data_IF_597291571084
#
_entry.id   IF_597291571084
#
_cell.length_a   1.000
_cell.length_b   1.000
_cell.length_c   1.000
_cell.angle_alpha   90.00
_cell.angle_beta   90.00
_cell.angle_gamma   90.00
#
_symmetry.space_group_name_H-M   'P 1'
#
loop_
_entity.id
_entity.type
_entity.pdbx_description
1 polymer ?
#
# COMPACT_ATOMS: atom_id res chain seq x y z
N UNK A 1 -3.81 7.67 -18.11
CA UNK A 1 -3.94 6.58 -18.57
C UNK A 1 -2.61 6.15 -19.39
N UNK A 2 -2.19 6.89 -19.88
CA UNK A 2 -0.98 6.41 -20.71
C UNK A 2 -0.12 5.28 -20.35
N UNK A 3 0.38 5.63 -18.66
CA UNK A 3 1.25 4.78 -18.10
C UNK A 3 0.45 3.46 -17.05
N UNK A 4 -0.79 3.09 -17.82
CA UNK A 4 -1.26 2.18 -16.78
C UNK A 4 -0.44 0.91 -16.22
N UNK A 5 0.28 0.40 -17.62
CA UNK A 5 0.96 -0.53 -17.70
C UNK A 5 2.48 -0.31 -16.99
N UNK A 6 2.42 0.44 -16.56
CA UNK A 6 3.50 1.29 -15.40
C UNK A 6 3.44 0.68 -14.11
N UNK A 7 1.87 1.28 -13.74
CA UNK A 7 1.59 0.79 -12.32
C UNK A 7 0.88 -0.29 -12.18
N UNK A 8 0.40 -0.92 -13.17
CA UNK A 8 -0.07 -2.27 -12.94
C UNK A 8 0.44 -3.21 -13.98
N UNK A 9 1.05 -4.84 -12.89
CA UNK A 9 1.32 -5.75 -13.80
C UNK A 9 0.83 -6.48 -14.62
N UNK A 10 0.66 -6.81 -16.09
CA UNK A 10 -0.46 -7.12 -16.72
C UNK A 10 -1.71 -6.59 -17.12
N UNK A 11 -3.06 -7.10 -17.69
CA UNK A 11 -3.51 -6.15 -18.19
C UNK A 11 -4.55 -5.62 -17.41
N UNK A 12 -4.52 -4.43 -16.98
CA UNK A 12 -5.80 -3.84 -16.43
C UNK A 12 -7.14 -3.87 -17.14
N UNK A 13 -8.47 -4.25 -16.31
CA UNK A 13 -9.14 -4.60 -17.23
C UNK A 13 -10.39 -3.71 -16.55
N UNK A 14 -10.65 -2.66 -15.76
CA UNK A 14 -11.15 -1.87 -15.90
C UNK A 14 -11.31 -0.65 -16.39
N UNK A 15 -12.53 -0.15 -17.12
CA UNK A 15 -12.25 1.06 -17.76
C UNK A 15 -12.22 2.22 -17.37
N UNK A 16 -12.07 2.28 -16.17
CA UNK A 16 -11.65 3.36 -15.34
C UNK A 16 -11.05 3.36 -13.85
N UNK A 17 -10.57 3.94 -12.98
CA UNK A 17 -9.92 4.20 -11.86
C UNK A 17 -10.03 5.56 -10.92
N UNK A 18 -9.90 4.92 -9.75
CA UNK A 18 -10.45 6.05 -8.67
C UNK A 18 -9.21 7.55 -8.88
N UNK A 19 -9.96 8.92 -9.00
CA UNK A 19 -8.45 9.53 -9.15
C UNK A 19 -8.35 10.21 -7.67
N UNK A 20 -6.82 10.36 -7.94
CA UNK A 20 -6.21 10.65 -6.21
C UNK A 20 -6.29 11.42 -5.97
N UNK A 21 -6.84 12.41 -4.79
CA UNK A 21 -6.47 13.79 -4.66
C UNK A 21 -4.90 13.89 -3.67
N UNK A 22 -4.06 15.01 -4.03
CA UNK A 22 -2.45 14.79 -3.66
C UNK A 22 -2.60 16.29 -2.59
N UNK A 23 -3.70 17.07 -2.91
CA UNK A 23 -3.64 18.91 -3.12
C UNK A 23 -2.94 18.60 -1.24
N UNK A 24 -3.62 17.99 0.01
CA UNK A 24 -3.12 17.77 1.28
C UNK A 24 -1.90 17.57 1.31
N UNK A 25 -1.55 16.31 0.43
CA UNK A 25 0.11 15.12 0.84
C UNK A 25 0.76 16.32 0.37
N UNK A 26 1.05 16.99 -0.90
CA UNK A 26 1.62 18.30 -1.61
C UNK A 26 1.92 19.38 -0.47
N UNK A 27 0.68 19.85 0.35
CA UNK A 27 1.09 20.92 1.22
C UNK A 27 1.99 20.44 2.41
N UNK A 28 1.98 19.26 2.70
CA UNK A 28 2.94 18.72 4.03
C UNK A 28 3.86 18.10 4.04
N UNK A 29 4.37 17.77 2.80
CA UNK A 29 5.52 17.64 2.36
C UNK A 29 6.05 18.70 2.03
N UNK A 30 5.68 19.39 1.45
CA UNK A 30 6.38 20.83 0.80
C UNK A 30 6.99 21.26 2.41
N UNK A 31 5.96 21.41 3.44
CA UNK A 31 6.11 22.33 4.60
C UNK A 31 7.60 21.27 5.40
N UNK A 32 7.11 20.09 5.29
CA UNK A 32 8.32 18.95 5.70
C UNK A 32 9.77 19.71 4.80
N UNK A 33 10.04 19.34 3.72
CA UNK A 33 10.55 19.52 3.04
C UNK A 33 11.73 20.66 3.37
N UNK A 34 10.98 22.10 3.07
CA UNK A 34 11.36 23.47 3.24
C UNK A 34 12.13 23.49 4.33
N UNK A 35 11.49 22.94 6.06
CA UNK A 35 12.29 22.68 7.15
C UNK A 35 12.85 21.28 7.50
N UNK A 36 13.38 21.17 6.34
CA UNK A 36 14.74 19.49 7.28
C UNK A 36 13.94 18.76 7.67
N UNK A 37 12.57 18.46 7.53
CA UNK A 37 11.71 17.15 8.52
C UNK A 37 11.70 16.02 7.68
N UNK A 38 11.84 15.13 8.11
CA UNK A 38 11.59 13.87 7.77
C UNK A 38 10.48 13.14 7.71
N UNK A 39 9.87 12.41 6.93
CA UNK A 39 8.53 11.89 7.13
C UNK A 39 8.76 10.31 6.62
N UNK A 40 8.42 9.31 7.77
CA UNK A 40 7.56 8.16 7.38
C UNK A 40 6.07 8.35 7.00
N UNK A 41 5.35 8.08 5.92
CA UNK A 41 4.21 7.99 5.39
C UNK A 41 3.63 6.53 6.00
N UNK A 42 2.29 7.17 6.38
CA UNK A 42 1.55 6.30 7.18
C UNK A 42 -0.21 6.74 6.23
N UNK A 43 -0.64 5.89 5.42
CA UNK A 43 -0.57 4.31 5.16
C UNK A 43 -0.70 3.83 4.11
N UNK A 44 -0.28 2.87 3.12
CA UNK A 44 -0.77 2.71 1.68
C UNK A 44 -1.84 1.54 1.81
N UNK A 45 -2.24 0.57 3.11
CA UNK A 45 -2.88 -0.76 3.09
C UNK A 45 -3.32 -0.64 4.55
N UNK A 46 -4.79 -0.02 4.28
CA UNK A 46 -5.22 -0.25 6.15
C UNK A 46 -6.65 -1.25 5.99
N UNK A 47 -6.73 -1.54 7.13
CA UNK A 47 -8.41 -1.81 6.73
C UNK A 47 -9.64 -1.73 7.33
N UNK A 48 -9.04 0.10 8.35
CA UNK A 48 -9.86 1.05 8.45
C UNK A 48 -9.34 2.22 7.35
N UNK A 49 -10.77 2.99 7.23
CA UNK A 49 -10.31 4.41 6.16
C UNK A 49 -10.33 3.82 4.62
N UNK A 50 -9.91 2.80 4.24
CA UNK A 50 -10.36 2.50 3.21
C UNK A 50 -11.61 2.00 3.12
N UNK A 51 -12.49 2.74 1.69
CA UNK A 51 -13.78 2.83 2.05
C UNK A 51 -14.58 1.50 1.15
N UNK A 52 -15.33 1.56 1.32
CA UNK A 52 -15.77 -0.15 1.16
C UNK A 52 -15.99 0.02 -0.65
N UNK A 53 -16.72 0.84 -1.28
CA UNK A 53 -16.87 0.96 -2.71
C UNK A 53 -15.52 0.38 -3.51
N UNK A 54 -14.30 0.95 -2.88
CA UNK A 54 -12.98 0.90 -3.06
C UNK A 54 -12.98 -0.92 -3.30
N UNK A 55 -13.41 -1.77 -2.49
CA UNK A 55 -13.70 -3.66 -2.61
C UNK A 55 -14.95 -4.07 -3.93
N UNK A 56 -15.50 -2.72 -4.52
CA UNK A 56 -17.08 -3.17 -4.96
C UNK A 56 -16.78 -3.21 -6.40
N UNK A 57 -17.17 -3.99 -7.29
CA UNK A 57 -17.59 -3.84 -8.46
C UNK A 57 -17.96 -2.75 -9.13
N UNK A 58 -17.42 -1.77 -9.59
CA UNK A 58 -17.28 -0.90 -10.69
C UNK A 58 -17.14 0.00 -9.73
N UNK A 59 -16.44 0.34 -8.30
CA UNK A 59 -16.36 1.23 -7.73
C UNK A 59 -17.77 1.59 -6.84
N UNK A 60 -18.75 0.60 -6.83
CA UNK A 60 -20.11 0.96 -6.36
C UNK A 60 -20.83 0.34 -5.27
N UNK A 61 -21.03 0.53 -4.16
CA UNK A 61 -21.57 0.16 -3.25
C UNK A 61 -22.60 -0.82 -3.19
N UNK A 62 -23.48 -0.16 -4.55
CA UNK A 62 -24.53 -1.14 -5.04
C UNK A 62 -24.27 -2.74 -5.50
N UNK A 63 -22.92 -3.20 -5.91
CA UNK A 63 -22.40 -4.42 -6.19
C UNK A 63 -21.85 -5.16 -5.58
N UNK A 64 -21.27 -6.59 -5.97
CA UNK A 64 -20.69 -7.00 -4.83
C UNK A 64 -18.93 -6.90 -4.91
N UNK A 65 -18.64 -7.67 -3.90
CA UNK A 65 -17.18 -7.59 -4.11
C UNK A 65 -16.24 -8.42 -4.85
N UNK A 66 -15.12 -7.50 -5.66
CA UNK A 66 -14.24 -7.86 -6.68
C UNK A 66 -13.84 -8.93 -6.64
N UNK A 67 -13.10 -9.58 -7.26
CA UNK A 67 -12.33 -11.16 -7.55
C UNK A 67 -11.01 -10.39 -6.49
N UNK A 68 -10.18 -11.69 -5.72
CA UNK A 68 -8.64 -11.28 -5.10
C UNK A 68 -7.57 -10.57 -6.98
N UNK A 69 -8.10 -11.19 -7.90
CA UNK A 69 -7.00 -10.96 -9.19
C UNK A 69 -7.15 -9.27 -9.61
N UNK A 70 -8.16 -8.92 -9.57
CA UNK A 70 -9.08 -7.58 -9.25
C UNK A 70 -8.72 -6.45 -8.57
N UNK A 71 -8.97 -7.18 -7.25
CA UNK A 71 -8.24 -6.28 -6.18
C UNK A 71 -6.77 -6.18 -6.13
N UNK A 72 -6.05 -7.39 -6.33
CA UNK A 72 -4.36 -7.42 -6.46
C UNK A 72 -4.13 -6.20 -6.89
N UNK A 73 -4.53 -6.01 -8.53
CA UNK A 73 -4.70 -4.61 -9.38
C UNK A 73 -4.54 -3.85 -9.12
N UNK A 74 -5.86 -3.66 -8.55
CA UNK A 74 -6.42 -1.84 -7.78
C UNK A 74 -5.00 -1.96 -6.68
N UNK A 75 -5.29 -2.29 -5.41
CA UNK A 75 -3.74 -2.52 -4.64
C UNK A 75 -2.40 -1.88 -5.41
N UNK A 76 -1.87 -2.50 -6.46
CA UNK A 76 -1.17 -2.24 -7.15
C UNK A 76 -1.39 -0.76 -7.80
N UNK A 77 -2.02 -0.27 -8.52
CA UNK A 77 -2.20 0.73 -8.95
C UNK A 77 -2.58 2.06 -8.10
N UNK A 78 -3.06 1.72 -6.83
CA UNK A 78 -3.16 2.78 -5.77
C UNK A 78 -1.46 2.79 -4.92
N UNK A 79 -1.64 1.55 -4.59
CA UNK A 79 0.28 1.75 -4.33
C UNK A 79 1.31 2.49 -4.80
N UNK A 80 1.45 2.05 -6.70
CA UNK A 80 2.37 2.52 -7.35
C UNK A 80 1.86 4.24 -7.76
N UNK A 81 1.02 4.75 -7.54
CA UNK A 81 0.59 5.77 -8.11
C UNK A 81 0.96 6.78 -6.75
N UNK A 82 0.26 6.66 -6.00
CA UNK A 82 0.79 7.48 -4.66
C UNK A 82 2.12 7.45 -4.47
N UNK A 83 2.86 6.23 -4.47
CA UNK A 83 4.44 6.56 -4.34
C UNK A 83 5.24 7.18 -5.22
N UNK A 84 4.92 7.06 -6.94
CA UNK A 84 5.16 7.73 -8.07
C UNK A 84 4.73 8.78 -8.18
N UNK A 85 3.67 9.63 -7.00
CA UNK A 85 3.28 10.89 -7.44
C UNK A 85 4.38 11.28 -6.32
N UNK A 86 4.39 11.13 -4.83
CA UNK A 86 5.89 11.76 -3.58
C UNK A 86 6.94 11.29 -4.61
N UNK A 87 7.46 10.84 -5.67
CA UNK A 87 9.02 10.51 -5.52
C UNK A 87 9.36 11.23 -7.26
N UNK A 88 8.02 11.33 -7.88
CA UNK A 88 8.06 12.39 -8.87
C UNK A 88 8.35 14.29 -8.24
N UNK A 89 7.79 14.79 -7.25
CA UNK A 89 7.85 15.79 -6.69
C UNK A 89 9.05 16.26 -6.11
N UNK A 90 9.08 17.29 -6.06
CA UNK A 90 10.73 17.96 -5.67
C UNK A 90 10.62 18.15 -4.21
N UNK A 91 9.49 17.65 -3.46
CA UNK A 91 9.57 17.33 -1.96
C UNK A 91 9.56 15.98 -1.49
N UNK A 92 9.43 14.75 -2.36
CA UNK A 92 9.56 13.66 -2.43
C UNK A 92 10.88 12.82 -1.66
N UNK A 93 11.91 13.69 -1.37
CA UNK A 93 13.37 12.64 -1.08
C UNK A 93 12.88 13.15 0.46
N UNK A 94 12.20 14.21 0.90
CA UNK A 94 11.63 13.89 2.50
C UNK A 94 11.28 12.95 3.12
N UNK A 95 10.50 12.09 2.37
CA UNK A 95 9.55 11.12 2.82
C UNK A 95 10.82 9.46 2.91
N UNK A 96 11.40 9.52 3.61
CA UNK A 96 12.52 8.27 4.51
C UNK A 96 11.81 6.97 4.66
N UNK A 97 10.65 6.70 4.72
CA UNK A 97 9.94 5.41 5.04
C UNK A 97 8.73 5.77 4.78
N UNK A 98 7.61 4.23 4.57
CA UNK A 98 6.45 4.26 4.47
C UNK A 98 5.89 2.91 5.17
N UNK A 99 4.86 3.12 5.89
CA UNK A 99 3.84 2.32 6.58
C UNK A 99 3.09 1.46 4.92
N UNK A 100 3.79 0.55 4.92
CA UNK A 100 2.64 -0.30 3.74
C UNK A 100 1.99 -0.93 4.34
N UNK A 101 1.75 -1.50 5.20
CA UNK A 101 -0.11 -2.03 5.63
C UNK A 101 -0.14 -1.81 7.43
N UNK A 102 -1.08 -1.14 7.99
CA UNK A 102 -1.02 -0.71 8.90
C UNK A 102 -2.12 -2.06 9.36
N UNK A 103 -1.66 -2.57 10.74
CA UNK A 103 -2.86 -3.22 11.75
C UNK A 103 -3.57 -4.11 11.18
N UNK A 104 -3.10 -5.01 10.37
CA UNK A 104 -3.39 -6.12 9.61
C UNK A 104 -3.71 -7.65 10.94
N UNK A 105 -2.67 -7.35 11.88
CA UNK A 105 -3.14 -8.51 12.79
C UNK A 105 -4.17 -8.32 13.69
N UNK A 106 -4.23 -7.08 14.24
CA UNK A 106 -5.73 -6.46 14.68
C UNK A 106 -7.03 -6.14 13.86
N UNK A 107 -6.76 -6.30 12.47
CA UNK A 107 -7.86 -5.68 11.40
C UNK A 107 -8.87 -6.31 12.63
N UNK A 108 -10.19 -5.18 12.14
CA UNK A 108 -11.72 -5.74 12.13
C UNK A 108 -11.92 -6.21 10.53
N UNK A 109 -13.04 -6.82 10.62
CA UNK A 109 -13.97 -7.27 9.46
C UNK A 109 -14.13 -6.41 8.31
N UNK A 110 -13.47 -6.44 7.36
CA UNK A 110 -13.17 -5.17 5.89
C UNK A 110 -13.09 -5.85 4.56
N UNK A 111 -13.30 -4.81 3.54
CA UNK A 111 -13.36 -5.01 2.48
C UNK A 111 -12.09 -6.71 2.28
N UNK A 112 -11.12 -6.12 2.99
CA UNK A 112 -9.84 -7.00 3.18
C UNK A 112 -10.28 -8.36 2.96
N UNK A 113 -10.98 -9.14 4.38
CA UNK A 113 -11.19 -9.80 4.78
C UNK A 113 -12.01 -10.37 3.71
N UNK A 114 -12.76 -9.72 3.57
CA UNK A 114 -14.52 -10.49 2.39
C UNK A 114 -13.92 -10.67 1.55
N UNK A 115 -12.63 -10.13 0.44
CA UNK A 115 -12.14 -10.66 -0.80
C UNK A 115 -10.69 -11.70 -0.44
N UNK A 116 -10.18 -11.81 0.58
CA UNK A 116 -9.06 -12.56 0.83
C UNK A 116 -8.96 -13.85 2.31
N UNK A 117 -10.01 -13.56 2.66
CA UNK A 117 -10.67 -14.64 3.33
C UNK A 117 -10.31 -14.16 4.78
N UNK A 118 -10.27 -15.06 5.92
CA UNK A 118 -9.89 -15.16 7.17
C UNK A 118 -8.17 -14.89 7.71
N UNK A 119 -7.99 -13.86 8.90
CA UNK A 119 -6.32 -13.44 9.15
C UNK A 119 -5.73 -14.79 9.13
N UNK A 120 -4.53 -14.06 8.47
CA UNK A 120 -3.48 -15.58 8.93
C UNK A 120 -2.35 -14.84 9.23
N UNK A 121 -0.59 -15.61 9.54
CA UNK A 121 0.17 -15.54 9.86
C UNK A 121 0.72 -15.10 8.44
N UNK A 122 0.52 -15.78 7.18
CA UNK A 122 0.82 -15.74 5.85
C UNK A 122 0.13 -14.85 5.05
N UNK A 123 0.03 -13.95 5.19
CA UNK A 123 -1.49 -12.58 4.02
C UNK A 123 -0.62 -13.06 2.45
N UNK A 124 -0.64 -13.57 1.75
CA UNK A 124 -0.29 -13.47 0.64
C UNK A 124 -0.47 -11.88 0.42
N UNK A 125 -1.90 -11.37 0.00
CA UNK A 125 -2.36 -9.63 -0.37
C UNK A 125 -1.13 -8.78 0.27
N UNK A 126 -0.71 -9.09 1.64
CA UNK A 126 -0.10 -8.10 2.47
C UNK A 126 1.73 -7.56 1.95
N UNK A 127 1.93 -9.28 1.73
CA UNK A 127 2.96 -9.79 0.90
C UNK A 127 3.48 -8.74 -0.67
N UNK A 128 1.66 -9.64 -1.38
CA UNK A 128 1.73 -8.52 -2.58
C UNK A 128 2.02 -6.57 -2.33
N UNK A 129 1.43 -6.01 -1.21
CA UNK A 129 1.40 -4.90 -1.03
C UNK A 129 3.05 -4.26 -0.99
N UNK A 130 3.59 -5.03 -0.13
CA UNK A 130 4.98 -4.89 -0.03
C UNK A 130 6.17 -5.12 -1.23
N UNK A 131 5.50 -5.95 -2.16
CA UNK A 131 6.26 -6.15 -3.28
C UNK A 131 5.91 -5.30 -4.21
N UNK A 132 4.85 -4.34 -3.87
CA UNK A 132 4.69 -3.20 -5.17
C UNK A 132 5.27 -2.17 -4.41
N UNK A 133 5.35 -1.70 -3.60
CA UNK A 133 6.25 -0.85 -2.74
C UNK A 133 7.87 -0.65 -3.31
N UNK A 134 8.28 -1.81 -2.85
CA UNK A 134 9.18 -2.10 -3.13
C UNK A 134 9.97 -2.26 -4.57
N UNK A 135 8.99 -2.26 -5.53
CA UNK A 135 9.23 -2.43 -7.13
C UNK A 135 9.71 -0.63 -7.23
N UNK A 136 8.52 0.47 -6.55
CA UNK A 136 8.46 1.68 -6.31
C UNK A 136 9.71 1.88 -5.99
N UNK A 137 10.31 1.60 -4.75
CA UNK A 137 11.61 1.94 -3.92
C UNK A 137 12.77 1.45 -5.11
N UNK A 138 12.57 0.81 -5.69
CA UNK A 138 13.26 -0.07 -6.64
C UNK A 138 13.51 1.33 -7.77
N UNK A 139 12.81 1.25 -8.30
CA UNK A 139 12.42 1.69 -10.29
C UNK A 139 13.40 3.28 -9.59
N UNK A 140 12.81 3.94 -8.54
CA UNK A 140 13.49 5.34 -8.25
C UNK A 140 14.89 4.98 -7.65
N UNK A 141 15.34 4.18 -7.74
CA UNK A 141 16.96 4.00 -6.71
C UNK A 141 16.74 4.19 -5.29
N UNK A 142 15.78 3.91 -4.64
CA UNK A 142 15.73 4.09 -3.67
C UNK A 142 16.03 3.52 -1.95
N UNK A 143 16.47 2.25 -2.62
CA UNK A 143 16.20 0.73 -1.86
C UNK A 143 17.12 0.75 -0.44
N UNK A 144 18.58 1.68 -1.08
CA UNK A 144 18.93 1.85 0.19
C UNK A 144 18.82 3.28 1.19
N UNK A 145 17.41 3.82 0.79
CA UNK A 145 17.17 5.47 1.25
C UNK A 145 15.37 5.67 2.34
N UNK A 146 15.02 4.38 1.68
CA UNK A 146 13.81 4.15 2.03
C UNK A 146 13.37 2.73 2.68
N UNK A 147 12.39 3.00 3.85
CA UNK A 147 12.63 1.69 4.45
C UNK A 147 11.03 1.27 4.55
N UNK A 148 10.42 0.07 4.23
CA UNK A 148 8.94 -0.29 3.98
C UNK A 148 8.66 -0.88 5.72
N UNK A 149 7.62 -0.42 6.05
CA UNK A 149 7.58 -1.16 7.83
C UNK A 149 6.05 -1.84 7.43
N UNK A 150 6.21 -2.75 8.39
CA UNK A 150 4.26 -2.98 8.99
C UNK A 150 4.39 -2.17 10.15
N UNK A 151 3.22 -2.03 10.34
CA UNK A 151 2.81 -1.00 11.77
C UNK A 151 1.51 -1.47 12.10
N UNK A 152 1.65 -2.04 13.88
CA UNK A 152 0.70 -2.26 14.36
C UNK A 152 0.99 -1.76 15.80
N UNK A 153 -0.03 -2.19 16.46
CA UNK A 153 -0.37 -1.78 18.03
C UNK A 153 0.03 -3.23 18.55
N UNK A 154 0.31 -3.05 20.15
CA UNK A 154 0.44 -4.43 20.83
C UNK A 154 1.22 -5.15 20.47
N UNK A 155 1.77 -5.47 19.39
CA UNK A 155 3.15 -5.98 18.80
C UNK A 155 3.88 -6.90 19.58
N UNK A 156 3.74 -6.50 21.05
CA UNK A 156 4.37 -6.99 22.23
C UNK A 156 3.53 -8.67 22.62
N UNK A 157 2.52 -8.25 22.64
CA UNK A 157 1.24 -9.60 22.59
C UNK A 157 1.68 -10.51 21.94
N UNK A 158 2.00 -10.58 20.44
CA UNK A 158 1.98 -11.31 19.38
C UNK A 158 3.08 -11.50 18.34
N UNK A 159 4.09 -10.75 19.35
CA UNK A 159 5.64 -11.30 18.82
C UNK A 159 5.83 -12.58 17.39
N UNK A 160 5.37 -13.71 17.98
CA UNK A 160 5.65 -15.15 17.39
C UNK A 160 4.57 -14.72 15.82
N UNK A 161 3.67 -14.15 15.60
CA UNK A 161 2.65 -13.88 14.94
C UNK A 161 3.89 -12.82 13.28
N UNK A 162 3.87 -11.73 14.40
CA UNK A 162 4.84 -10.60 13.81
C UNK A 162 5.91 -11.29 13.07
N UNK A 163 6.48 -11.90 13.76
CA UNK A 163 8.03 -12.87 13.31
C UNK A 163 7.40 -13.74 11.96
N UNK A 164 6.29 -14.64 12.43
CA UNK A 164 6.22 -15.42 11.02
C UNK A 164 5.71 -14.43 10.01
N UNK A 165 5.01 -13.40 10.05
CA UNK A 165 4.38 -12.92 9.39
C UNK A 165 5.45 -11.98 8.27
N UNK A 166 6.34 -11.44 8.86
CA UNK A 166 7.71 -10.51 8.17
C UNK A 166 8.32 -11.62 7.44
N UNK A 167 8.92 -12.42 8.21
CA UNK A 167 9.89 -13.39 7.45
C UNK A 167 8.78 -14.03 6.16
N UNK A 168 7.56 -14.14 6.51
CA UNK A 168 6.98 -14.84 4.88
C UNK A 168 6.57 -13.56 3.79
N UNK A 169 6.72 -12.45 4.41
CA UNK A 169 6.59 -11.52 3.52
C UNK A 169 7.75 -11.19 2.95
N UNK A 170 9.09 -10.97 3.55
CA UNK A 170 10.54 -11.46 2.83
C UNK A 170 11.32 -12.61 2.59
N UNK A 171 9.99 -13.88 2.50
CA UNK A 171 10.58 -15.11 2.05
C UNK A 171 11.39 -14.84 0.89
N UNK A 172 11.60 -13.84 -0.52
CA UNK A 172 11.82 -14.02 -1.70
C UNK A 172 13.14 -12.87 -1.13
N UNK A 173 13.84 -13.01 -0.03
CA UNK A 173 15.06 -12.00 0.08
C UNK A 173 15.00 -10.86 -0.72
N UNK A 174 13.97 -10.23 -0.40
CA UNK A 174 14.08 -8.71 -1.41
C UNK A 174 13.46 -7.96 -0.46
N UNK A 175 12.95 -7.94 0.44
CA UNK A 175 12.02 -6.58 1.17
C UNK A 175 13.20 -6.56 2.51
#
# INVERSE_FOLDING_TARGET
AKNLGYYVSGSFTESYVPKINFDTVDKVLKICYENGIGVRAHTLVWHSQTPDWFFRVGYSTKYGYVSQDQMNKRMEYYIKTVMNHVYTSKYGSCVYAWDVVNEYLHATTSGWEKIYGARTTRPAFVKRAFQYAYDCIKYFGLTNKVSLFYNDFNTYMEVNDVITMINYINSDGKI
#
